data_IF_723325189663
#
_entry.id   IF_723325189663
#
_cell.length_a   1.000
_cell.length_b   1.000
_cell.length_c   1.000
_cell.angle_alpha   90.00
_cell.angle_beta   90.00
_cell.angle_gamma   90.00
#
_symmetry.space_group_name_H-M   'P 1'
#
loop_
_entity.id
_entity.type
_entity.pdbx_description
1 polymer ?
#
# COMPACT_ATOMS: atom_id res chain seq x y z
N UNK A 1 14.55 3.46 15.27
CA UNK A 1 14.42 3.56 13.75
C UNK A 1 14.47 1.73 13.26
N UNK A 2 15.17 1.26 14.01
CA UNK A 2 15.63 -0.43 13.28
C UNK A 2 14.12 -1.56 13.97
N UNK A 3 13.27 -1.19 14.67
CA UNK A 3 11.99 -1.71 15.28
C UNK A 3 11.25 -2.09 13.95
N UNK A 4 10.95 -1.10 12.79
CA UNK A 4 10.59 -1.52 11.83
C UNK A 4 10.81 -2.46 10.77
N UNK A 5 9.29 -4.03 10.73
CA UNK A 5 9.38 -5.01 10.28
C UNK A 5 10.80 -5.66 10.54
N UNK A 6 11.04 -6.27 9.50
CA UNK A 6 12.85 -7.30 9.83
C UNK A 6 13.79 -6.47 9.71
N UNK A 7 13.80 -4.97 9.63
CA UNK A 7 15.10 -4.09 9.42
C UNK A 7 16.35 -4.31 10.42
N UNK A 8 15.96 -4.54 11.84
CA UNK A 8 16.76 -5.06 12.73
C UNK A 8 17.68 -6.10 11.99
N UNK A 9 16.87 -7.36 11.72
CA UNK A 9 18.03 -8.89 11.83
C UNK A 9 18.70 -8.67 10.23
N UNK A 10 18.00 -8.07 9.36
CA UNK A 10 18.83 -7.51 8.11
C UNK A 10 19.90 -6.62 7.89
N UNK A 11 19.67 -5.77 8.94
CA UNK A 11 20.96 -5.07 9.68
C UNK A 11 21.79 -5.92 10.05
N UNK A 12 21.62 -6.63 11.05
CA UNK A 12 22.46 -7.74 11.68
C UNK A 12 23.43 -8.38 10.88
N UNK A 13 22.75 -9.24 9.92
CA UNK A 13 23.17 -9.83 8.77
C UNK A 13 24.13 -9.38 7.78
N UNK A 14 23.82 -7.86 8.15
CA UNK A 14 25.20 -6.72 7.09
C UNK A 14 26.50 -6.77 8.28
N UNK A 15 26.60 -7.10 9.49
CA UNK A 15 27.23 -6.73 10.53
C UNK A 15 26.43 -5.74 11.54
N UNK A 16 27.50 -5.06 11.95
CA UNK A 16 27.15 -3.99 12.94
C UNK A 16 26.32 -2.80 12.31
N UNK A 17 25.32 -2.00 13.53
CA UNK A 17 23.96 -0.92 13.19
C UNK A 17 25.24 0.33 12.77
N UNK A 18 25.43 0.08 11.50
CA UNK A 18 25.82 1.08 10.74
C UNK A 18 24.95 2.17 9.80
N UNK A 19 24.82 3.41 9.59
CA UNK A 19 24.39 4.14 8.99
C UNK A 19 24.47 3.49 6.91
N UNK A 20 25.34 3.25 7.28
CA UNK A 20 25.81 2.23 5.86
C UNK A 20 25.19 1.02 5.30
N UNK A 21 25.17 -0.02 6.23
CA UNK A 21 23.98 -1.48 7.27
C UNK A 21 22.62 -0.77 6.97
N UNK A 22 22.09 -0.26 7.57
CA UNK A 22 20.89 0.55 7.65
C UNK A 22 20.30 1.13 6.20
N UNK A 23 21.07 1.88 5.55
CA UNK A 23 21.02 2.21 4.29
C UNK A 23 20.57 0.76 3.14
N UNK A 24 22.00 0.30 3.48
CA UNK A 24 21.98 -1.18 2.06
C UNK A 24 20.73 -1.59 2.30
N UNK A 25 20.63 -2.00 3.78
CA UNK A 25 19.22 -2.98 4.20
C UNK A 25 17.97 -2.35 3.29
N UNK A 26 17.70 -0.91 3.69
CA UNK A 26 16.28 -0.71 3.10
C UNK A 26 16.67 -0.33 2.33
N UNK A 27 17.44 -0.21 0.94
CA UNK A 27 17.82 -0.20 -0.84
C UNK A 27 17.35 -1.98 -0.62
N UNK A 28 17.70 -2.81 -0.46
CA UNK A 28 17.29 -4.41 -0.92
C UNK A 28 16.00 -4.52 -0.30
N UNK A 29 15.29 -4.30 0.73
CA UNK A 29 14.07 -4.36 1.07
C UNK A 29 13.18 -4.00 -0.23
N UNK A 30 13.29 -2.88 -0.37
CA UNK A 30 12.89 -1.82 -1.30
C UNK A 30 12.67 -2.35 -2.42
N UNK A 31 13.72 -3.20 -2.89
CA UNK A 31 14.43 -3.97 -4.30
C UNK A 31 13.24 -4.98 -4.33
N UNK A 32 13.00 -5.50 -3.04
CA UNK A 32 12.08 -7.04 -3.18
C UNK A 32 11.07 -6.70 -3.63
N UNK A 33 10.50 -5.89 -2.23
CA UNK A 33 8.69 -5.13 -2.21
C UNK A 33 8.57 -4.58 -3.27
N UNK A 34 8.84 -3.84 -3.87
CA UNK A 34 8.57 -2.84 -4.60
C UNK A 34 8.89 -3.22 -6.59
N UNK A 35 7.65 -3.20 -7.50
CA UNK A 35 8.06 -3.19 -8.74
C UNK A 35 9.08 -2.61 -9.11
N UNK A 36 9.75 -2.49 -10.19
CA UNK A 36 10.85 -1.56 -10.50
C UNK A 36 10.19 -1.31 -11.79
N UNK A 37 10.00 0.04 -11.84
CA UNK A 37 9.29 1.25 -12.60
C UNK A 37 10.12 1.25 -14.18
N UNK A 38 10.94 0.51 -14.36
CA UNK A 38 11.70 0.44 -15.64
C UNK A 38 11.28 -1.32 -16.83
N UNK A 39 10.85 -1.91 -15.38
CA UNK A 39 9.78 -3.29 -16.13
C UNK A 39 8.48 -2.72 -15.87
N UNK A 40 7.73 -1.99 -15.34
CA UNK A 40 6.68 -1.87 -14.98
C UNK A 40 6.15 -0.18 -14.68
N UNK A 41 5.82 0.40 -15.65
CA UNK A 41 5.51 2.10 -14.88
C UNK A 41 4.65 2.66 -14.18
N UNK A 42 4.93 2.75 -12.90
CA UNK A 42 4.88 2.72 -11.39
C UNK A 42 5.11 4.27 -11.15
N UNK A 43 3.72 5.01 -9.90
CA UNK A 43 4.41 5.75 -8.88
C UNK A 43 4.93 5.21 -7.61
N UNK A 44 4.47 4.23 -7.26
CA UNK A 44 4.96 4.10 -5.86
C UNK A 44 3.24 3.73 -5.38
N UNK A 45 3.08 3.60 -3.83
CA UNK A 45 1.88 3.63 -2.96
C UNK A 45 1.09 4.70 -3.70
N UNK A 46 -0.13 4.29 -5.09
CA UNK A 46 -1.62 5.44 -4.86
C UNK A 46 -2.21 5.72 -4.49
N UNK A 47 -1.83 5.15 -2.87
CA UNK A 47 -3.27 5.77 -1.80
C UNK A 47 -2.22 5.63 -0.76
N UNK A 48 -2.69 6.73 0.05
CA UNK A 48 -2.21 6.00 1.68
C UNK A 48 -3.18 5.43 2.65
N UNK A 49 -2.40 5.06 3.70
CA UNK A 49 -3.10 4.34 4.59
C UNK A 49 -4.35 5.57 5.51
N UNK A 50 -5.19 4.64 5.44
CA UNK A 50 -6.54 5.88 5.79
C UNK A 50 -6.74 5.77 7.42
N UNK A 51 -6.56 6.84 7.97
CA UNK A 51 -6.60 7.25 9.50
C UNK A 51 -8.46 7.04 9.44
N UNK A 52 -8.73 6.44 10.46
CA UNK A 52 -10.07 6.14 10.89
C UNK A 52 -10.43 6.37 12.36
N UNK A 53 -11.77 6.32 12.30
CA UNK A 53 -12.20 6.39 14.10
C UNK A 53 -12.68 4.35 14.31
N UNK A 54 -12.43 4.96 15.62
CA UNK A 54 -12.22 3.36 16.43
C UNK A 54 -13.38 2.32 15.92
N UNK A 55 -14.85 3.62 15.68
CA UNK A 55 -16.06 2.17 15.40
C UNK A 55 -15.93 2.08 14.05
N UNK A 56 -15.07 2.73 13.03
CA UNK A 56 -15.33 2.15 11.76
C UNK A 56 -13.85 1.21 11.85
N UNK A 57 -12.77 0.88 12.58
CA UNK A 57 -12.28 0.04 13.04
C UNK A 57 -12.92 -1.21 13.68
N UNK A 58 -13.81 -1.45 14.52
CA UNK A 58 -14.44 -2.09 15.13
C UNK A 58 -15.82 -2.65 14.35
N UNK A 59 -16.23 -1.79 13.07
CA UNK A 59 -16.82 -2.86 12.03
C UNK A 59 -16.17 -3.45 11.06
N UNK A 60 -15.13 -3.07 10.53
CA UNK A 60 -14.20 -3.76 9.85
C UNK A 60 -13.33 -5.22 10.49
N UNK A 61 -13.38 -5.21 11.74
CA UNK A 61 -12.95 -6.28 12.95
C UNK A 61 -14.52 -7.16 13.08
N UNK A 62 -15.63 -6.70 13.03
CA UNK A 62 -16.28 -8.07 12.89
C UNK A 62 -16.89 -8.61 12.16
N UNK A 63 -15.91 -8.69 10.43
CA UNK A 63 -15.57 -9.37 9.41
C UNK A 63 -14.47 -9.74 8.82
N UNK A 64 -13.62 -8.85 9.72
CA UNK A 64 -12.17 -9.39 9.37
C UNK A 64 -11.11 -9.46 10.49
N UNK A 65 -11.38 -10.22 11.51
CA UNK A 65 -10.57 -10.31 12.44
C UNK A 65 -9.12 -9.79 12.79
N UNK A 66 -8.88 -10.10 11.32
CA UNK A 66 -7.17 -9.93 11.29
C UNK A 66 -6.68 -8.94 10.79
N UNK A 67 -7.36 -7.70 10.66
CA UNK A 67 -7.30 -6.35 10.24
C UNK A 67 -6.36 -5.76 10.77
N UNK A 68 -4.73 -5.23 10.16
CA UNK A 68 -3.92 -4.84 10.71
C UNK A 68 -4.16 -3.67 10.76
N UNK A 69 -3.71 -2.85 11.99
CA UNK A 69 -3.71 -1.30 12.50
C UNK A 69 -2.81 -0.70 13.38
N UNK A 70 -2.54 0.40 12.85
CA UNK A 70 -1.97 1.28 14.03
C UNK A 70 -2.84 2.32 15.02
N UNK A 71 -2.43 2.12 16.48
CA UNK A 71 -2.95 3.28 16.89
C UNK A 71 -2.35 5.09 16.98
N UNK A 72 -2.58 5.87 16.74
CA UNK A 72 -2.34 6.99 16.61
C UNK A 72 -3.09 7.84 17.98
N UNK A 73 -1.98 7.41 18.86
CA UNK A 73 -2.53 7.66 20.57
C UNK A 73 -2.74 9.55 20.13
N UNK A 74 -2.11 10.30 19.64
CA UNK A 74 -2.34 11.78 19.68
C UNK A 74 -3.29 12.35 19.24
N UNK A 75 -3.85 11.41 18.21
CA UNK A 75 -5.24 12.27 17.18
C UNK A 75 -6.54 11.37 17.83
N UNK A 76 -6.35 9.90 18.81
CA UNK A 76 -7.32 8.73 19.20
C UNK A 76 -7.99 8.38 17.88
N UNK A 77 -7.22 8.31 16.68
CA UNK A 77 -7.66 7.65 15.68
C UNK A 77 -6.62 6.49 15.29
N UNK A 78 -7.33 5.25 14.37
CA UNK A 78 -6.38 4.31 13.80
C UNK A 78 -6.24 4.19 12.39
N UNK A 79 -5.08 4.09 12.06
CA UNK A 79 -4.23 3.97 10.63
C UNK A 79 -4.18 2.15 10.17
N UNK A 80 -5.13 2.39 9.47
CA UNK A 80 -5.31 0.63 8.25
C UNK A 80 -4.35 0.77 7.52
N UNK A 81 -3.84 0.15 6.97
CA UNK A 81 -3.02 -0.64 5.72
C UNK A 81 -3.62 -0.50 4.83
N UNK A 82 -3.69 0.14 3.82
CA UNK A 82 -4.53 0.59 2.31
C UNK A 82 -4.37 -0.72 1.49
N UNK A 83 -3.35 -0.99 1.47
CA UNK A 83 -2.76 -2.62 0.95
C UNK A 83 -3.71 -3.72 0.82
N UNK A 84 -3.91 -3.97 2.56
CA UNK A 84 -4.55 -4.83 2.61
C UNK A 84 -6.05 -4.67 3.18
N UNK A 85 -6.68 -3.55 2.73
CA UNK A 85 -8.21 -3.37 2.22
C UNK A 85 -7.91 -3.81 0.83
N UNK A 86 -7.11 -3.25 -0.06
CA UNK A 86 -6.81 -3.63 -1.44
C UNK A 86 -7.30 -5.45 -1.80
N UNK A 87 -6.13 -5.56 -1.04
CA UNK A 87 -5.75 -7.10 -1.44
C UNK A 87 -7.35 -7.90 -0.86
N UNK A 88 -8.20 -7.48 0.44
CA UNK A 88 -9.06 -7.98 1.16
C UNK A 88 -10.29 -8.20 0.17
N UNK A 89 -10.44 -6.58 -0.66
CA UNK A 89 -11.39 -6.75 -1.34
C UNK A 89 -10.89 -7.25 -2.90
N UNK A 90 -9.95 -8.19 -2.93
CA UNK A 90 -9.42 -9.04 -4.15
C UNK A 90 -8.93 -7.94 -5.34
N UNK A 91 -8.55 -7.24 -5.41
CA UNK A 91 -7.81 -6.37 -6.15
C UNK A 91 -6.32 -6.53 -6.68
N UNK A 92 -5.86 -7.07 -5.76
CA UNK A 92 -4.25 -7.38 -6.08
C UNK A 92 -3.88 -8.23 -7.44
N UNK A 93 -3.54 -7.63 -7.87
CA UNK A 93 -2.70 -8.79 -9.69
C UNK A 93 -4.35 -8.31 -10.46
N UNK A 94 -5.23 -7.70 -10.20
CA UNK A 94 -6.64 -7.36 -11.03
C UNK A 94 -6.44 -6.39 -11.82
N UNK A 95 -6.70 -6.06 -12.90
CA UNK A 95 -6.68 -5.66 -13.99
C UNK A 95 -8.01 -4.83 -14.82
N UNK A 96 -7.75 -3.58 -15.20
CA UNK A 96 -8.59 -2.78 -15.90
C UNK A 96 -7.96 -2.80 -17.08
N UNK A 97 -8.24 -2.67 -18.54
CA UNK A 97 -7.42 -2.56 -19.50
C UNK A 97 -6.37 -2.70 -19.41
N UNK A 98 -5.34 -1.80 -19.73
CA UNK A 98 -3.98 -2.00 -19.43
C UNK A 98 -3.48 -1.35 -18.58
N UNK A 99 -4.13 -1.38 -17.05
CA UNK A 99 -3.79 -0.69 -16.04
C UNK A 99 -4.19 -2.15 -14.96
N UNK A 100 -3.19 -2.18 -14.51
CA UNK A 100 -3.31 -3.08 -13.08
C UNK A 100 -2.93 -2.93 -11.51
N UNK A 101 -3.10 -3.96 -10.57
CA UNK A 101 -3.25 -3.64 -9.66
C UNK A 101 -1.45 -4.47 -9.46
N UNK A 102 -0.40 -4.34 -8.71
CA UNK A 102 0.68 -5.36 -8.56
C UNK A 102 0.02 -6.65 -7.96
N UNK A 103 0.68 -7.58 -8.84
CA UNK A 103 0.71 -8.90 -7.87
C UNK A 103 0.90 -9.42 -6.44
N UNK A 104 2.16 -8.73 -6.13
CA UNK A 104 3.02 -8.69 -4.83
C UNK A 104 2.44 -7.69 -4.04
N UNK A 105 1.97 -6.41 -4.66
CA UNK A 105 2.09 -5.24 -3.75
C UNK A 105 0.85 -4.47 -4.18
N UNK A 106 -0.34 -4.65 -3.57
CA UNK A 106 -1.67 -4.34 -3.59
C UNK A 106 -1.51 -2.35 -3.44
N UNK A 107 -0.89 -1.68 -2.98
CA UNK A 107 -0.85 -0.45 -2.96
C UNK A 107 -0.08 0.29 -4.34
N UNK A 108 0.45 -0.57 -5.27
CA UNK A 108 0.96 -0.16 -6.64
C UNK A 108 0.09 -0.59 -7.54
N UNK A 109 -0.27 0.62 -8.25
CA UNK A 109 -0.94 0.69 -9.77
C UNK A 109 0.10 0.29 -10.79
N UNK A 110 0.04 -0.30 -11.88
CA UNK A 110 1.28 -0.30 -12.70
C UNK A 110 0.17 -0.12 -13.86
N UNK A 111 1.14 0.34 -14.61
CA UNK A 111 1.12 0.36 -16.26
C UNK A 111 2.00 -1.15 -16.95
N UNK A 112 0.76 -1.81 -17.74
CA UNK A 112 1.05 -3.10 -18.43
C UNK A 112 1.83 -2.77 -19.87
N UNK A 113 1.96 -1.76 -20.04
CA UNK A 113 2.91 -1.16 -21.34
C UNK A 113 2.30 0.12 -22.06
N UNK A 114 0.80 -0.29 -22.46
CA UNK A 114 0.24 0.70 -22.73
C UNK A 114 -0.91 1.62 -22.59
N UNK A 115 -1.43 1.71 -20.69
CA UNK A 115 -2.09 2.51 -20.07
C UNK A 115 -1.67 3.84 -20.16
N UNK A 116 -2.85 4.57 -20.46
CA UNK A 116 -3.34 5.94 -20.40
C UNK A 116 -3.44 5.97 -18.86
N UNK A 117 -3.09 7.75 -18.85
CA UNK A 117 -3.08 8.01 -17.24
C UNK A 117 -4.49 7.97 -16.67
N UNK A 118 -5.53 8.27 -17.91
CA UNK A 118 -7.41 7.85 -17.95
C UNK A 118 -7.16 6.33 -17.47
N UNK A 119 -6.73 5.22 -17.78
CA UNK A 119 -7.10 4.08 -17.47
C UNK A 119 -6.80 3.37 -15.80
N UNK A 120 -5.43 4.31 -15.74
CA UNK A 120 -4.99 4.18 -14.42
C UNK A 120 -5.91 4.82 -13.27
N UNK A 121 -6.28 6.03 -13.65
CA UNK A 121 -7.46 7.03 -12.64
C UNK A 121 -8.66 6.08 -13.18
N UNK A 122 -9.13 5.20 -14.03
CA UNK A 122 -10.48 4.62 -13.94
C UNK A 122 -10.57 3.35 -12.64
N UNK A 123 -9.43 2.59 -13.05
CA UNK A 123 -8.71 1.71 -12.26
C UNK A 123 -8.45 2.24 -10.71
N UNK A 124 -8.11 3.29 -10.64
CA UNK A 124 -7.87 3.52 -8.88
C UNK A 124 -9.57 4.02 -8.46
N UNK A 125 -10.46 5.10 -9.27
CA UNK A 125 -11.86 5.29 -8.94
C UNK A 125 -12.53 3.64 -8.26
N UNK A 126 -12.27 2.47 -9.38
CA UNK A 126 -13.23 1.47 -8.48
C UNK A 126 -12.49 0.93 -7.62
N UNK A 127 -11.10 1.01 -7.16
CA UNK A 127 -10.86 0.57 -6.14
C UNK A 127 -11.52 1.30 -4.91
N UNK A 128 -11.33 3.03 -5.33
CA UNK A 128 -12.06 3.93 -4.08
C UNK A 128 -13.60 3.08 -3.91
N UNK A 129 -14.22 3.21 -4.75
CA UNK A 129 -15.44 2.71 -5.01
C UNK A 129 -16.00 1.36 -3.76
N UNK A 130 -14.90 0.25 -4.46
CA UNK A 130 -15.56 -0.95 -4.02
C UNK A 130 -14.88 -0.64 -2.24
N UNK A 131 -13.50 -0.26 -2.08
CA UNK A 131 -13.75 0.06 -0.41
C UNK A 131 -14.45 0.85 0.45
N UNK A 132 -14.94 1.75 -0.50
CA UNK A 132 -15.94 2.71 0.46
C UNK A 132 -17.26 1.61 0.78
N UNK A 133 -17.47 1.02 -0.45
CA UNK A 133 -18.85 -0.07 -0.21
C UNK A 133 -18.56 -1.02 0.86
N UNK A 134 -17.27 -1.66 0.60
CA UNK A 134 -17.24 -2.91 1.55
C UNK A 134 -16.80 -2.53 2.76
N UNK A 135 -15.88 -1.15 3.04
CA UNK A 135 -15.52 -1.01 4.66
C UNK A 135 -15.90 0.35 5.27
N UNK A 136 -16.29 1.24 4.65
CA UNK A 136 -16.60 2.35 4.83
C UNK A 136 -15.85 3.22 5.10
N UNK A 137 -14.81 3.41 4.10
CA UNK A 137 -13.24 3.53 4.30
C UNK A 137 -13.60 4.88 2.85
N UNK A 138 -12.77 5.78 2.53
CA UNK A 138 -12.68 6.05 1.84
C UNK A 138 -11.24 6.36 1.60
N UNK A 139 -10.54 6.01 0.67
CA UNK A 139 -8.98 6.23 0.32
C UNK A 139 -8.71 7.37 0.04
N UNK A 140 -7.41 8.44 0.15
CA UNK A 140 -6.95 9.29 -0.78
C UNK A 140 -5.42 8.91 -1.24
N UNK A 141 -5.56 9.41 -2.96
CA UNK A 141 -4.56 9.38 -3.36
C UNK A 141 -3.49 10.04 -3.07
N UNK A 142 -2.06 9.56 -2.95
CA UNK A 142 -0.69 9.62 -2.69
C UNK A 142 0.19 10.50 -4.24
N UNK A 143 -0.86 10.00 -5.26
CA UNK A 143 -0.12 11.01 -6.67
C UNK A 143 -1.11 12.01 -7.15
N UNK A 144 -0.30 12.52 -7.13
CA UNK A 144 -0.66 14.20 -7.94
C UNK A 144 -1.45 13.61 -9.45
N UNK A 145 -2.80 14.27 -9.64
CA UNK A 145 -3.22 14.02 -11.17
C UNK A 145 -3.13 15.22 -11.60
N UNK A 146 -2.24 15.20 -12.72
CA UNK A 146 -2.41 16.72 -13.84
C UNK A 146 -3.03 16.40 -15.03
N UNK A 147 -3.87 17.68 -15.44
CA UNK A 147 -4.24 17.55 -16.82
C UNK A 147 -3.71 18.87 -18.02
#
# INVERSE_FOLDING_TARGET
MLDYGNVREAVEMLGEPSLRNVRQCIVDIRRQKLPDPGVFGNAGSFFKNPMVDVSVLSAVQADFPEVPFYTMPESGRVKIPAGWLIEKAGWKGQSLGNAAVHKNQALVLINKGHATGREILTLAEAIEADIRYKFNITLQREVNVVE
#
